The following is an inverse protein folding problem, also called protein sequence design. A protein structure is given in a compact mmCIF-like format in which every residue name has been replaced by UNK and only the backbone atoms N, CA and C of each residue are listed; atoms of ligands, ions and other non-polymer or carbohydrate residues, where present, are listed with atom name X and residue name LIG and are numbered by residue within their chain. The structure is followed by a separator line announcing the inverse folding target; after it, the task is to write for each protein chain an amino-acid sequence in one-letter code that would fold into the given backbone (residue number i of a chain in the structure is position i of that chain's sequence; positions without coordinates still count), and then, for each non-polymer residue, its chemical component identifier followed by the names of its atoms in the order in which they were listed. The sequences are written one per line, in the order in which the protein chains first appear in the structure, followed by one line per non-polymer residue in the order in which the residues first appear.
data_IF_829582103274
#
_entry.id   IF_829582103274
#
_cell.length_a   1.000
_cell.length_b   1.000
_cell.length_c   1.000
_cell.angle_alpha   90.00
_cell.angle_beta   90.00
_cell.angle_gamma   90.00
#
_symmetry.space_group_name_H-M   'P 1'
#
loop_
_entity.id
_entity.type
_entity.pdbx_description
1 polymer ?
#
# COMPACT_ATOMS: atom_id res chain seq x y z
N UNK A 1 -33.36 -3.28 -14.86
CA UNK A 1 -34.05 -2.03 -14.82
C UNK A 1 -34.57 -2.10 -13.08
N UNK A 2 -35.61 -2.87 -12.79
CA UNK A 2 -36.24 -2.99 -11.74
C UNK A 2 -35.91 -3.19 -10.53
N UNK A 3 -34.45 -4.30 -10.63
CA UNK A 3 -34.12 -4.44 -9.34
C UNK A 3 -32.54 -3.24 -9.38
N UNK A 4 -32.17 -2.43 -10.14
CA UNK A 4 -31.82 -1.17 -9.43
C UNK A 4 -32.09 -0.08 -8.63
N UNK A 5 -33.78 0.17 -9.09
CA UNK A 5 -34.55 0.96 -8.33
C UNK A 5 -34.75 0.49 -6.88
N UNK A 6 -34.47 -0.68 -6.35
CA UNK A 6 -34.99 -1.30 -5.01
C UNK A 6 -33.51 -1.01 -4.69
N UNK A 7 -32.38 -1.02 -5.02
CA UNK A 7 -31.03 -0.30 -4.19
C UNK A 7 -30.80 0.94 -3.92
N UNK A 8 -31.43 1.70 -4.82
CA UNK A 8 -31.50 3.18 -4.51
C UNK A 8 -32.34 3.18 -3.70
N UNK A 9 -33.51 3.01 -3.37
CA UNK A 9 -34.46 2.99 -2.31
C UNK A 9 -34.43 2.57 -0.81
N UNK A 10 -32.94 1.74 -0.70
CA UNK A 10 -33.13 1.63 0.49
C UNK A 10 -32.09 2.38 0.69
N UNK A 11 -30.71 3.05 -0.18
CA UNK A 11 -29.92 4.00 0.16
C UNK A 11 -30.45 5.57 0.55
N UNK A 12 -31.80 5.67 -0.18
CA UNK A 12 -32.87 6.59 0.45
C UNK A 12 -32.85 6.06 2.19
N UNK A 13 -33.78 5.39 2.21
CA UNK A 13 -34.17 4.85 3.64
C UNK A 13 -33.10 5.11 5.29
N UNK A 14 -32.10 4.85 4.29
CA UNK A 14 -31.04 5.03 5.95
C UNK A 14 -30.81 6.51 5.98
N UNK A 15 -31.11 7.76 5.32
CA UNK A 15 -30.98 8.86 5.71
C UNK A 15 -32.17 9.23 6.77
N UNK A 16 -33.26 9.00 7.15
CA UNK A 16 -34.20 9.27 8.15
C UNK A 16 -34.59 8.65 9.46
N UNK A 17 -33.77 7.90 9.81
CA UNK A 17 -33.12 7.57 11.37
C UNK A 17 -32.54 8.39 12.03
N UNK A 18 -33.23 8.61 12.70
CA UNK A 18 -33.33 9.55 14.04
C UNK A 18 -32.28 8.88 14.63
N UNK A 19 -30.92 9.65 15.34
CA UNK A 19 -29.75 9.05 16.43
C UNK A 19 -30.75 9.01 17.29
N UNK A 20 -30.87 7.92 17.64
CA UNK A 20 -31.31 7.20 19.28
C UNK A 20 -29.79 6.79 19.54
N UNK A 21 -29.29 7.85 20.27
CA UNK A 21 -28.30 6.95 21.40
C UNK A 21 -28.72 6.47 22.50
N UNK A 22 -28.59 5.00 21.64
CA UNK A 22 -28.40 3.97 22.85
C UNK A 22 -26.78 3.75 23.11
N UNK A 23 -26.20 4.32 23.54
CA UNK A 23 -25.01 4.02 24.23
C UNK A 23 -24.75 2.76 24.61
N UNK A 24 -24.12 2.18 24.27
CA UNK A 24 -23.08 0.83 24.41
C UNK A 24 -23.84 0.59 25.99
N UNK A 25 -24.93 -0.06 26.45
CA UNK A 25 -25.24 -0.26 27.84
C UNK A 25 -23.82 -1.38 28.00
N UNK A 26 -22.09 -1.17 28.00
CA UNK A 26 -21.65 -1.85 29.02
C UNK A 26 -22.07 -1.68 30.74
N UNK A 27 -22.04 -2.16 30.99
CA UNK A 27 -22.44 -1.49 33.05
C UNK A 27 -20.76 -1.25 33.52
N UNK A 28 -20.07 -0.31 32.86
CA UNK A 28 -19.24 0.33 33.53
C UNK A 28 -19.47 0.58 35.02
N UNK A 29 -19.34 -0.32 35.96
CA UNK A 29 -19.46 0.34 37.20
C UNK A 29 -18.72 1.57 38.00
N UNK A 30 -18.82 2.75 37.61
CA UNK A 30 -18.31 3.53 37.91
C UNK A 30 -17.87 4.02 39.44
N UNK A 31 -17.21 3.53 39.88
CA UNK A 31 -15.81 3.43 40.75
C UNK A 31 -14.89 4.91 40.65
N UNK A 32 -14.70 6.08 41.10
CA UNK A 32 -13.25 6.53 40.94
C UNK A 32 -12.08 6.08 40.19
N UNK A 33 -12.40 6.23 38.77
CA UNK A 33 -11.16 6.05 37.95
C UNK A 33 -10.44 7.58 37.86
N UNK A 34 -9.31 7.01 39.02
CA UNK A 34 -7.83 7.90 38.82
C UNK A 34 -7.54 7.53 37.54
N UNK A 35 -7.19 8.82 36.65
CA UNK A 35 -6.89 8.53 35.00
C UNK A 35 -6.21 7.58 35.06
N UNK A 36 -6.28 6.46 33.69
CA UNK A 36 -4.98 5.28 33.59
C UNK A 36 -3.98 5.77 33.45
N UNK A 37 -3.45 6.81 33.53
CA UNK A 37 -2.06 7.47 33.30
C UNK A 37 -2.08 8.78 34.67
N UNK A 38 -1.45 8.40 35.93
CA UNK A 38 -1.25 10.16 36.35
C UNK A 38 -1.34 11.41 35.95
N UNK A 39 -1.28 12.20 36.14
CA UNK A 39 -1.19 13.43 35.83
C UNK A 39 0.32 13.93 35.78
N UNK A 40 0.97 13.14 37.01
CA UNK A 40 2.18 13.93 36.71
C UNK A 40 3.56 12.75 35.67
N UNK A 41 2.76 11.77 34.95
CA UNK A 41 3.37 11.10 34.45
C UNK A 41 2.72 11.55 32.75
N UNK A 42 1.81 12.16 32.84
CA UNK A 42 1.31 12.90 31.46
C UNK A 42 2.08 13.79 30.38
N UNK A 43 2.89 14.22 31.01
CA UNK A 43 3.91 14.96 30.79
C UNK A 43 5.06 14.22 30.03
N UNK A 44 5.23 12.89 30.27
CA UNK A 44 6.41 11.78 29.66
C UNK A 44 5.65 11.29 28.39
N UNK A 45 4.51 11.62 27.82
CA UNK A 45 3.75 11.01 27.05
C UNK A 45 3.45 12.25 25.95
N UNK A 46 3.97 13.12 26.47
CA UNK A 46 3.92 14.93 25.57
C UNK A 46 4.74 14.78 24.40
N UNK A 47 5.29 13.71 23.93
CA UNK A 47 5.91 13.31 22.68
C UNK A 47 6.01 12.05 22.33
N UNK A 48 5.05 11.40 22.43
CA UNK A 48 4.24 10.10 22.12
C UNK A 48 2.97 9.94 21.49
N UNK A 49 3.02 9.98 20.25
CA UNK A 49 1.51 9.49 19.52
C UNK A 49 1.05 8.36 19.91
N UNK A 50 -0.03 7.98 19.66
CA UNK A 50 -0.68 6.61 19.68
C UNK A 50 -1.81 6.89 18.57
N UNK A 51 -1.51 6.04 17.50
CA UNK A 51 -2.99 6.13 16.29
C UNK A 51 -3.25 5.03 15.96
N UNK A 52 -4.43 4.67 16.42
CA UNK A 52 -5.58 3.61 15.72
C UNK A 52 -5.78 3.92 13.96
N UNK A 53 -4.99 3.37 13.04
CA UNK A 53 -5.38 3.42 11.29
C UNK A 53 -6.37 2.89 10.98
N UNK A 54 -7.82 3.11 10.94
CA UNK A 54 -8.61 2.09 10.66
C UNK A 54 -9.32 2.40 9.10
N UNK A 55 -9.88 1.37 8.30
CA UNK A 55 -10.49 1.31 7.13
C UNK A 55 -11.66 0.16 7.17
N UNK A 56 -12.65 0.92 7.50
CA UNK A 56 -13.52 -0.27 7.03
C UNK A 56 -15.30 -0.21 6.47
N UNK A 57 -15.55 -1.35 6.05
CA UNK A 57 -17.12 -0.83 4.99
C UNK A 57 -17.81 -2.20 4.90
N UNK A 58 -19.19 -1.85 4.71
CA UNK A 58 -20.03 -2.82 3.79
C UNK A 58 -19.70 -2.86 2.46
N UNK A 59 -19.31 -4.21 2.05
CA UNK A 59 -18.65 -4.63 0.53
C UNK A 59 -19.47 -5.58 -0.20
N UNK A 60 -20.26 -5.25 -1.28
CA UNK A 60 -20.87 -5.97 -2.29
C UNK A 60 -20.15 -6.37 -3.40
N UNK A 61 -19.58 -7.52 -3.59
CA UNK A 61 -18.49 -8.25 -4.66
C UNK A 61 -19.06 -8.52 -5.47
N UNK A 62 -18.71 -8.33 -7.19
CA UNK A 62 -19.24 -8.77 -8.18
C UNK A 62 -17.67 -9.20 -8.78
N UNK A 63 -18.25 -10.98 -9.46
CA UNK A 63 -17.62 -11.68 -10.47
C UNK A 63 -17.72 -11.33 -11.99
N UNK A 64 -17.24 -11.43 -12.82
CA UNK A 64 -17.79 -11.07 -14.34
C UNK A 64 -18.90 -10.81 -14.44
N UNK A 65 -19.78 -9.91 -13.67
CA UNK A 65 -20.35 -8.57 -13.93
C UNK A 65 -21.76 -9.56 -12.65
N UNK A 66 -21.58 -10.59 -12.36
CA UNK A 66 -22.25 -11.36 -11.55
C UNK A 66 -22.27 -11.01 -10.13
N UNK A 67 -22.82 -10.84 -9.05
CA UNK A 67 -23.03 -10.59 -7.30
C UNK A 67 -22.71 -12.00 -7.03
N UNK A 68 -21.77 -11.75 -6.58
CA UNK A 68 -21.16 -13.05 -5.80
C UNK A 68 -21.38 -13.36 -4.23
N UNK A 69 -21.19 -11.74 -3.21
CA UNK A 69 -21.11 -12.25 -1.82
C UNK A 69 -21.27 -10.10 -0.87
N UNK A 70 -21.88 -10.39 -0.10
CA UNK A 70 -21.94 -8.96 0.75
C UNK A 70 -21.52 -9.39 1.80
N UNK A 71 -21.07 -8.24 2.89
CA UNK A 71 -20.25 -8.21 4.18
C UNK A 71 -19.65 -7.21 4.09
N UNK A 72 -19.59 -6.94 6.03
CA UNK A 72 -18.88 -6.29 6.13
C UNK A 72 -17.12 -6.55 6.51
N UNK A 73 -16.37 -5.61 6.39
CA UNK A 73 -14.84 -6.36 6.32
C UNK A 73 -13.98 -5.36 7.10
N UNK A 74 -13.13 -5.75 8.24
CA UNK A 74 -12.32 -4.29 8.52
C UNK A 74 -10.90 -4.32 7.29
N UNK A 75 -11.49 -3.67 6.45
CA UNK A 75 -10.30 -3.79 5.61
C UNK A 75 -8.63 -3.21 5.82
N UNK A 76 -8.62 -2.46 6.69
CA UNK A 76 -7.27 -2.01 7.49
C UNK A 76 -7.52 -1.51 8.75
N UNK A 77 -6.78 -2.51 9.80
CA UNK A 77 -6.45 -1.84 10.96
C UNK A 77 -5.09 -2.16 11.10
N UNK A 78 -4.53 -0.84 11.49
CA UNK A 78 -2.53 -0.68 11.88
C UNK A 78 -3.19 0.27 13.28
N UNK A 79 -2.13 -0.23 14.42
CA UNK A 79 -1.69 0.55 15.66
C UNK A 79 -0.27 1.25 15.26
N UNK A 80 -0.64 2.65 15.16
CA UNK A 80 0.96 2.81 15.24
C UNK A 80 1.34 3.53 16.38
N UNK A 81 2.86 3.73 16.81
CA UNK A 81 3.10 4.26 18.20
C UNK A 81 4.49 5.19 17.58
N UNK A 82 4.61 6.66 17.65
CA UNK A 82 5.51 7.13 17.64
C UNK A 82 6.06 8.09 18.12
N UNK A 83 7.25 8.13 18.28
CA UNK A 83 7.51 9.58 19.28
C UNK A 83 9.09 10.25 19.67
N UNK A 84 9.49 10.78 20.17
CA UNK A 84 10.93 11.37 20.34
C UNK A 84 11.19 10.86 22.11
N UNK A 85 11.93 9.89 22.39
CA UNK A 85 12.83 9.76 23.72
C UNK A 85 13.89 10.14 24.10
N UNK A 86 14.16 11.13 23.09
CA UNK A 86 15.72 11.89 23.35
C UNK A 86 15.35 13.17 22.06
N UNK A 87 16.02 14.52 22.49
CA UNK A 87 16.22 15.15 21.46
C UNK A 87 16.41 15.05 20.35
N UNK A 88 17.52 13.97 19.74
CA UNK A 88 17.97 13.06 18.58
C UNK A 88 17.48 12.00 18.49
N UNK A 89 16.61 11.61 19.17
CA UNK A 89 16.22 10.40 18.80
C UNK A 89 14.56 9.90 19.00
N UNK A 90 14.43 9.35 17.72
CA UNK A 90 12.99 9.08 17.74
C UNK A 90 12.92 7.68 17.02
N UNK A 91 11.35 7.04 17.19
CA UNK A 91 11.28 5.80 17.35
C UNK A 91 10.11 5.63 16.71
N UNK A 92 9.33 4.82 15.60
CA UNK A 92 8.63 4.43 14.92
C UNK A 92 7.94 2.79 15.26
N UNK A 93 6.92 2.22 15.73
CA UNK A 93 6.25 1.33 15.49
C UNK A 93 5.01 1.17 15.02
N UNK A 94 4.59 0.18 14.19
CA UNK A 94 3.57 0.02 13.29
C UNK A 94 3.59 -1.49 13.18
N UNK A 95 1.79 -2.26 13.68
CA UNK A 95 1.36 -2.96 13.35
C UNK A 95 0.26 -3.52 13.17
N UNK A 96 0.36 -4.60 12.00
CA UNK A 96 -1.35 -4.50 11.01
C UNK A 96 -1.97 -5.45 11.56
N UNK A 97 -3.27 -5.69 11.97
CA UNK A 97 -4.16 -6.53 12.40
C UNK A 97 -4.86 -7.54 11.47
N UNK A 98 -4.87 -6.76 10.25
CA UNK A 98 -5.28 -7.66 8.74
C UNK A 98 -4.75 -8.26 8.05
N UNK A 99 -3.49 -8.73 8.87
CA UNK A 99 -2.55 -9.48 8.16
C UNK A 99 -2.35 -10.81 8.92
N UNK A 100 -1.96 -11.89 8.45
CA UNK A 100 -1.28 -12.88 8.71
C UNK A 100 0.05 -12.68 9.81
N UNK A 101 -0.14 -13.05 11.07
CA UNK A 101 1.26 -12.82 11.60
C UNK A 101 1.94 -13.95 11.94
N UNK A 102 2.99 -14.34 10.97
CA UNK A 102 3.75 -14.99 11.28
C UNK A 102 5.18 -15.04 10.91
N UNK A 103 6.08 -15.37 12.08
CA UNK A 103 7.40 -14.27 12.32
C UNK A 103 8.03 -15.11 10.65
N UNK A 104 9.05 -14.44 10.19
CA UNK A 104 9.69 -14.09 8.59
C UNK A 104 10.98 -14.74 8.90
N UNK A 105 11.51 -15.86 8.03
CA UNK A 105 12.99 -16.31 8.10
C UNK A 105 13.94 -16.28 8.67
N UNK A 106 14.03 -14.62 7.35
CA UNK A 106 15.16 -13.75 7.21
C UNK A 106 15.54 -12.95 8.25
N UNK A 107 14.23 -12.14 8.80
CA UNK A 107 14.15 -10.68 9.69
C UNK A 107 13.81 -11.64 11.19
N UNK A 108 13.42 -12.31 11.30
CA UNK A 108 12.54 -13.23 12.96
C UNK A 108 11.32 -12.27 13.46
N UNK A 109 10.86 -11.08 12.15
CA UNK A 109 9.81 -10.31 12.71
C UNK A 109 8.74 -10.76 11.80
N UNK A 110 7.46 -10.68 12.96
CA UNK A 110 5.81 -10.78 12.43
C UNK A 110 5.90 -10.03 11.03
N UNK A 111 5.21 -10.99 9.98
CA UNK A 111 5.13 -10.60 8.88
C UNK A 111 3.91 -8.97 8.82
N UNK A 112 3.08 -9.17 9.96
CA UNK A 112 2.08 -7.71 10.39
C UNK A 112 2.95 -6.79 10.46
N UNK A 113 4.55 -6.98 11.66
CA UNK A 113 5.06 -5.65 11.33
C UNK A 113 5.58 -5.20 10.45
N UNK A 114 4.46 -3.43 10.14
CA UNK A 114 5.09 -2.77 9.00
C UNK A 114 6.65 -1.97 9.46
N UNK A 115 6.52 -1.48 10.55
CA UNK A 115 7.79 -0.67 11.04
C UNK A 115 7.70 -0.83 12.72
N UNK A 116 9.20 -0.84 12.33
CA UNK A 116 9.95 -1.10 13.53
C UNK A 116 11.64 -0.61 13.53
N UNK A 117 11.87 0.50 14.15
CA UNK A 117 13.10 1.14 14.04
C UNK A 117 12.79 2.18 14.78
N UNK A 118 14.41 2.57 15.08
CA UNK A 118 15.10 3.76 15.37
C UNK A 118 15.58 4.62 14.21
N UNK A 119 15.24 6.10 14.64
CA UNK A 119 16.07 7.63 14.07
C UNK A 119 16.71 8.16 14.99
N UNK A 120 17.94 8.46 14.44
CA UNK A 120 18.85 9.38 15.24
C UNK A 120 19.03 10.70 14.60
N UNK A 121 19.06 11.78 14.65
CA UNK A 121 19.32 12.90 13.88
C UNK A 121 20.86 13.36 14.19
N UNK A 122 21.33 13.11 13.42
CA UNK A 122 23.06 13.47 13.46
C UNK A 122 23.13 14.73 13.45
N UNK A 123 22.42 15.69 12.96
CA UNK A 123 22.76 17.25 12.29
C UNK A 123 21.08 17.83 12.18
N UNK A 124 21.00 18.78 12.18
CA UNK A 124 19.42 19.30 11.84
C UNK A 124 19.12 19.17 10.36
N UNK A 125 20.31 18.26 9.42
CA UNK A 125 19.94 18.07 8.18
C UNK A 125 20.06 16.84 7.77
N UNK A 126 20.93 15.99 8.46
CA UNK A 126 21.05 14.35 8.45
C UNK A 126 20.31 13.94 9.61
N UNK A 127 19.81 12.46 9.13
CA UNK A 127 19.30 11.37 9.88
C UNK A 127 19.47 10.16 9.47
N UNK A 128 20.00 8.74 10.70
CA UNK A 128 20.06 7.48 10.37
C UNK A 128 19.00 7.02 10.68
N UNK A 129 18.60 5.88 10.13
CA UNK A 129 17.48 5.14 10.78
C UNK A 129 17.93 3.56 10.38
N UNK A 130 17.52 2.68 11.69
CA UNK A 130 18.16 0.88 11.64
C UNK A 130 16.62 0.44 12.38
N UNK A 131 16.50 -0.53 11.82
CA UNK A 131 15.11 -1.69 11.93
C UNK A 131 14.42 -2.34 10.69
N UNK A 132 12.96 -2.19 11.02
CA UNK A 132 12.25 -2.50 9.90
C UNK A 132 11.61 -1.31 9.73
N UNK A 133 12.45 -0.77 8.02
CA UNK A 133 11.89 0.15 7.60
C UNK A 133 10.74 0.13 6.45
N UNK A 134 10.21 1.12 6.08
CA UNK A 134 9.59 0.82 4.50
C UNK A 134 10.61 1.06 3.89
N UNK A 135 10.69 0.60 2.72
CA UNK A 135 11.39 0.50 1.39
C UNK A 135 11.09 2.32 0.82
N UNK A 136 11.84 3.09 0.70
CA UNK A 136 11.35 4.49 0.19
C UNK A 136 11.18 4.25 -1.51
N UNK A 137 10.33 3.53 -1.74
CA UNK A 137 9.93 3.18 -3.11
C UNK A 137 9.84 4.18 -4.21
N UNK A 138 9.51 5.17 -3.04
CA UNK A 138 8.62 6.74 -3.99
C UNK A 138 7.58 5.81 -4.52
N UNK A 139 6.84 6.96 -5.66
CA UNK A 139 5.81 7.01 -5.95
C UNK A 139 4.48 7.49 -4.78
N UNK A 140 3.56 8.05 -5.26
CA UNK A 140 2.24 8.88 -4.81
C UNK A 140 1.71 7.86 -4.07
N UNK A 141 1.59 6.55 -4.65
CA UNK A 141 0.45 5.84 -4.21
C UNK A 141 0.81 5.20 -3.51
N UNK A 142 1.99 4.86 -2.89
CA UNK A 142 2.96 4.10 -2.25
C UNK A 142 3.09 4.64 -0.76
N UNK A 143 3.17 5.96 -1.02
CA UNK A 143 3.81 7.04 0.36
C UNK A 143 2.26 7.41 0.68
N UNK A 144 1.37 7.12 0.35
CA UNK A 144 -0.06 7.78 1.21
C UNK A 144 -0.15 6.53 2.14
N UNK A 145 -1.41 7.10 3.10
CA UNK A 145 -1.13 5.93 4.01
C UNK A 145 -2.48 4.88 3.80
N UNK A 146 -1.98 3.51 4.03
CA UNK A 146 -2.75 2.19 3.56
C UNK A 146 -3.94 2.33 3.59
N UNK A 147 -4.81 2.83 4.65
CA UNK A 147 -6.15 3.44 5.12
C UNK A 147 -6.94 4.16 4.27
N UNK A 148 -5.78 5.01 3.29
CA UNK A 148 -6.89 6.13 1.82
C UNK A 148 -6.32 4.77 1.04
N UNK A 149 -5.76 4.04 1.17
CA UNK A 149 -6.11 3.17 -0.50
C UNK A 149 -7.25 2.41 -0.45
N UNK A 150 -7.98 2.25 -1.37
CA UNK A 150 -9.21 1.22 -1.63
C UNK A 150 -8.86 0.01 -2.39
N UNK A 151 -7.48 0.40 -3.51
CA UNK A 151 -6.84 -0.58 -4.34
C UNK A 151 -5.68 -0.41 -4.49
N UNK A 152 -4.59 -1.22 -4.43
CA UNK A 152 -3.50 -1.30 -5.23
C UNK A 152 -3.68 -1.94 -6.13
N UNK A 153 -2.86 -1.11 -7.03
CA UNK A 153 -1.55 -1.15 -8.49
C UNK A 153 -0.90 -2.70 -8.08
N UNK A 154 -0.79 -3.71 -9.00
CA UNK A 154 0.35 -4.77 -9.67
C UNK A 154 1.27 -4.85 -8.88
N UNK A 155 1.88 -3.63 -8.94
CA UNK A 155 3.72 -3.85 -8.38
C UNK A 155 3.22 -3.35 -6.92
N UNK A 156 2.41 -2.43 -6.44
CA UNK A 156 2.22 -2.67 -5.05
C UNK A 156 1.78 -3.42 -4.40
N UNK A 157 0.87 -4.04 -4.61
CA UNK A 157 0.06 -4.94 -3.71
C UNK A 157 0.90 -6.46 -3.66
N UNK A 158 1.87 -6.83 -4.85
CA UNK A 158 2.34 -7.80 -4.76
C UNK A 158 4.02 -7.79 -4.13
N UNK A 159 4.19 -6.88 -3.78
CA UNK A 159 5.28 -6.55 -3.09
C UNK A 159 5.63 -6.40 -1.67
N UNK A 160 6.53 -7.03 -0.88
CA UNK A 160 7.00 -6.89 0.51
C UNK A 160 7.97 -5.47 0.60
N UNK A 161 7.11 -4.66 1.31
CA UNK A 161 7.75 -3.34 1.02
C UNK A 161 8.20 -2.48 2.72
N UNK A 162 8.47 -3.91 3.29
CA UNK A 162 8.62 -3.60 4.92
C UNK A 162 9.89 -4.44 5.27
N UNK A 163 10.95 -3.75 5.13
CA UNK A 163 12.39 -4.37 5.45
C UNK A 163 13.27 -4.09 6.18
N UNK A 164 13.62 -5.32 7.00
CA UNK A 164 15.02 -4.92 7.39
C UNK A 164 16.43 -4.43 7.09
N UNK A 165 16.86 -3.17 7.50
CA UNK A 165 18.20 -2.35 7.47
C UNK A 165 18.08 -1.30 8.17
N UNK A 166 19.00 -0.30 7.08
CA UNK A 166 19.49 1.06 7.33
C UNK A 166 19.20 2.26 6.61
N UNK A 167 18.86 3.00 7.15
CA UNK A 167 18.42 4.41 5.82
C UNK A 167 19.55 5.30 6.53
N UNK A 168 19.94 6.85 5.38
CA UNK A 168 20.48 7.75 5.63
C UNK A 168 19.07 8.69 5.40
N UNK A 169 19.00 9.79 5.43
CA UNK A 169 17.96 11.29 5.02
C UNK A 169 18.80 12.28 5.25
N UNK A 170 18.95 13.02 3.95
CA UNK A 170 19.47 14.27 3.79
C UNK A 170 18.72 15.32 3.44
N UNK A 171 18.18 16.44 4.22
CA UNK A 171 17.81 17.66 3.67
C UNK A 171 18.69 18.55 3.23
N UNK A 172 19.27 18.83 2.05
CA UNK A 172 19.53 19.18 0.69
C UNK A 172 19.68 20.58 1.57
N UNK A 173 17.97 21.31 0.96
CA UNK A 173 17.66 22.51 1.20
C UNK A 173 16.00 22.45 1.78
N UNK A 174 15.72 23.33 1.53
CA UNK A 174 14.42 23.70 2.04
C UNK A 174 13.33 22.64 1.76
N UNK A 175 13.56 23.13 0.32
CA UNK A 175 12.39 22.39 -1.09
C UNK A 175 13.11 20.43 -1.48
N UNK A 176 14.15 20.39 -1.04
CA UNK A 176 14.91 19.28 -1.60
C UNK A 176 15.50 18.06 -0.59
N UNK A 177 14.95 17.15 -0.66
CA UNK A 177 15.54 16.12 0.45
C UNK A 177 15.81 14.69 -0.21
N UNK A 178 17.01 14.01 0.07
CA UNK A 178 17.33 12.51 -0.31
C UNK A 178 16.88 11.64 0.31
N UNK A 179 17.37 10.16 0.30
CA UNK A 179 16.94 9.33 0.92
C UNK A 179 17.97 8.02 0.36
N UNK A 180 18.45 7.45 1.25
CA UNK A 180 19.80 6.22 0.78
C UNK A 180 19.19 5.41 1.90
N UNK A 181 18.44 3.94 1.52
CA UNK A 181 18.62 2.79 2.31
C UNK A 181 19.49 1.36 1.45
N UNK A 182 20.00 0.42 2.67
CA UNK A 182 20.54 -0.70 2.77
C UNK A 182 19.37 -1.33 3.26
N UNK A 183 18.78 -2.35 2.79
CA UNK A 183 18.02 -3.12 3.49
C UNK A 183 18.36 -4.55 3.24
N UNK A 184 17.65 -5.94 3.92
CA UNK A 184 17.23 -6.83 3.34
C UNK A 184 16.57 -6.86 1.72
N UNK A 185 17.08 -7.88 1.15
CA UNK A 185 16.10 -7.87 -0.21
C UNK A 185 14.71 -8.64 -0.29
N UNK A 186 14.76 -9.20 0.88
CA UNK A 186 13.12 -10.02 1.08
C UNK A 186 13.27 -10.30 3.15
N UNK A 187 11.99 -10.49 3.13
CA UNK A 187 11.94 -11.37 5.31
C UNK A 187 11.97 -12.83 4.82
N UNK A 188 11.42 -13.48 4.08
CA UNK A 188 11.71 -14.83 3.36
C UNK A 188 13.27 -15.20 3.06
N UNK A 189 12.88 -16.68 3.38
CA UNK A 189 14.32 -17.50 2.62
C UNK A 189 14.01 -17.71 0.94
N UNK A 190 15.21 -17.72 0.31
CA UNK A 190 15.44 -18.22 -0.92
C UNK A 190 14.23 -19.14 -1.32
N UNK A 191 14.25 -20.17 -0.56
CA UNK A 191 13.40 -21.13 -0.99
C UNK A 191 12.07 -20.89 -0.94
N UNK A 192 11.84 -20.45 0.09
CA UNK A 192 10.55 -20.01 0.53
C UNK A 192 9.73 -19.28 -0.56
N UNK A 193 10.40 -18.04 -1.27
CA UNK A 193 9.59 -17.53 -2.52
C UNK A 193 10.04 -18.52 -4.03
N UNK A 194 10.69 -18.36 -4.16
CA UNK A 194 11.16 -19.34 -5.43
C UNK A 194 11.48 -20.77 -5.35
N UNK A 195 11.59 -21.23 -4.37
CA UNK A 195 11.65 -22.79 -4.51
C UNK A 195 13.23 -23.14 -5.11
N UNK A 196 13.52 -24.53 -5.34
CA UNK A 196 14.84 -24.30 -6.36
C UNK A 196 14.36 -24.62 -7.35
N UNK A 197 15.35 -23.37 -8.19
CA UNK A 197 15.65 -23.15 -9.82
C UNK A 197 16.79 -23.88 -9.97
N UNK A 198 16.52 -24.68 -11.30
CA UNK A 198 17.53 -24.98 -12.10
C UNK A 198 18.53 -23.63 -12.60
N UNK A 199 20.04 -23.99 -12.42
CA UNK A 199 20.72 -23.11 -12.57
C UNK A 199 21.13 -21.80 -12.33
N UNK A 200 20.10 -21.94 -11.00
CA UNK A 200 20.13 -20.50 -9.90
C UNK A 200 20.56 -20.86 -8.20
N UNK A 201 21.79 -20.11 -8.26
CA UNK A 201 22.35 -19.78 -6.98
C UNK A 201 21.89 -19.02 -6.26
N UNK A 202 21.49 -19.53 -4.91
CA UNK A 202 20.86 -18.38 -3.65
C UNK A 202 22.34 -17.52 -3.32
N UNK A 203 21.91 -16.17 -2.90
CA UNK A 203 22.59 -15.04 -2.44
C UNK A 203 23.14 -15.25 -0.95
N UNK A 204 24.63 -15.31 -0.69
CA UNK A 204 25.11 -15.27 0.62
C UNK A 204 24.43 -14.05 1.12
N UNK A 205 24.30 -12.97 0.31
CA UNK A 205 23.60 -11.40 1.24
C UNK A 205 22.80 -10.91 0.02
N UNK A 206 21.53 -11.41 0.31
CA UNK A 206 20.52 -10.79 -0.44
C UNK A 206 19.82 -9.58 0.26
N UNK A 207 20.90 -8.12 -0.70
CA UNK A 207 20.99 -6.86 -0.15
C UNK A 207 19.62 -6.29 -0.82
N UNK A 208 19.28 -4.70 -0.74
CA UNK A 208 18.10 -4.38 -1.34
C UNK A 208 18.98 -2.82 -1.21
N UNK A 209 19.50 -1.61 -2.18
CA UNK A 209 19.81 -0.72 -2.30
C UNK A 209 18.51 0.23 -3.10
N UNK A 210 18.22 1.36 -1.92
CA UNK A 210 17.14 2.32 -2.43
C UNK A 210 17.80 3.89 -2.43
N UNK A 211 17.39 4.35 -3.28
CA UNK A 211 17.66 6.19 -3.78
C UNK A 211 16.50 6.56 -4.12
N UNK A 212 15.90 7.56 -3.24
CA UNK A 212 14.84 8.38 -3.62
C UNK A 212 15.41 9.88 -3.52
N UNK A 213 14.39 10.53 -4.30
CA UNK A 213 14.70 12.15 -3.98
C UNK A 213 13.04 12.75 -4.43
N UNK A 214 12.76 13.63 -2.71
CA UNK A 214 11.98 14.34 -2.89
C UNK A 214 12.45 15.84 -3.29
N UNK A 215 11.07 16.30 -3.84
CA UNK A 215 11.15 17.81 -4.49
C UNK A 215 10.03 18.61 -3.68
N UNK A 216 10.30 19.81 -3.81
CA UNK A 216 9.23 20.78 -3.95
C UNK A 216 9.37 22.22 -5.29
N UNK A 217 8.74 21.72 -5.86
CA UNK A 217 9.13 23.09 -7.14
C UNK A 217 7.70 24.05 -6.73
N UNK A 218 8.07 25.29 -7.84
CA UNK A 218 7.09 26.46 -7.97
C UNK A 218 6.39 26.85 -6.45
N UNK A 219 6.88 26.46 -5.28
CA UNK A 219 6.33 26.90 -4.65
C UNK A 219 5.60 25.44 -3.45
N UNK A 220 5.81 24.51 -4.00
CA UNK A 220 4.92 23.57 -3.48
C UNK A 220 3.81 22.67 -4.45
N UNK A 221 3.42 23.82 -5.15
CA UNK A 221 2.20 23.04 -6.40
C UNK A 221 2.84 21.68 -7.21
N UNK A 222 4.22 21.87 -7.20
CA UNK A 222 4.76 20.33 -8.04
C UNK A 222 5.48 19.71 -7.01
N UNK A 223 5.19 18.25 -6.46
CA UNK A 223 5.85 17.89 -5.84
C UNK A 223 6.36 16.85 -6.29
N UNK A 224 7.20 16.00 -6.10
CA UNK A 224 7.87 14.82 -7.00
C UNK A 224 7.93 13.70 -5.65
N UNK A 225 8.07 12.26 -5.73
CA UNK A 225 8.69 11.36 -4.56
C UNK A 225 9.15 10.41 -5.75
N UNK A 226 10.56 10.65 -6.23
CA UNK A 226 11.34 9.36 -7.04
C UNK A 226 12.20 8.70 -6.56
N UNK A 227 12.35 7.47 -7.23
CA UNK A 227 13.24 6.44 -6.65
C UNK A 227 13.86 5.48 -7.76
N UNK A 228 15.10 5.25 -7.34
CA UNK A 228 15.47 3.59 -8.00
C UNK A 228 16.00 2.77 -6.64
N UNK A 229 15.26 1.51 -6.90
CA UNK A 229 16.18 0.50 -6.52
C UNK A 229 16.85 -0.65 -6.84
N UNK A 230 17.61 -1.40 -6.49
CA UNK A 230 18.43 -2.40 -6.78
C UNK A 230 17.98 -3.65 -5.87
N UNK A 231 17.77 -4.77 -6.42
CA UNK A 231 17.16 -6.08 -5.47
C UNK A 231 18.18 -6.86 -5.82
N UNK A 232 18.83 -7.85 -4.79
CA UNK A 232 19.73 -8.62 -5.03
C UNK A 232 18.96 -10.11 -4.79
N UNK A 233 18.27 -10.70 -5.66
CA UNK A 233 17.60 -12.01 -5.26
C UNK A 233 18.21 -13.30 -5.36
N UNK A 234 19.47 -13.42 -6.21
CA UNK A 234 20.06 -14.87 -6.29
C UNK A 234 21.70 -13.89 -6.53
N UNK A 235 22.58 -15.03 -6.32
CA UNK A 235 23.71 -14.84 -6.91
C UNK A 235 24.29 -13.89 -7.87
N UNK A 236 23.59 -13.90 -8.85
CA UNK A 236 23.90 -13.16 -10.45
C UNK A 236 22.67 -12.56 -10.79
N UNK A 237 21.71 -12.68 -9.68
CA UNK A 237 20.20 -12.16 -10.07
C UNK A 237 19.33 -11.08 -9.41
N UNK A 238 19.19 -10.00 -9.73
CA UNK A 238 18.77 -8.74 -10.09
C UNK A 238 16.91 -8.05 -10.64
N UNK A 239 16.71 -7.52 -9.34
CA UNK A 239 15.57 -6.37 -9.37
C UNK A 239 15.43 -5.29 -9.62
N UNK A 240 15.34 -4.52 -10.29
CA UNK A 240 15.72 -3.12 -11.00
C UNK A 240 14.14 -2.81 -10.89
N UNK A 241 14.23 -1.81 -9.74
CA UNK A 241 12.30 -0.46 -9.68
C UNK A 241 12.79 0.57 -9.40
N UNK A 242 11.94 1.51 -10.70
CA UNK A 242 11.91 2.75 -10.55
C UNK A 242 10.89 3.31 -10.48
N UNK A 243 10.88 4.50 -10.19
CA UNK A 243 9.09 4.92 -9.60
C UNK A 243 9.16 6.63 -9.51
N UNK A 244 8.88 7.17 -10.05
CA UNK A 244 8.55 8.84 -10.42
C UNK A 244 6.83 9.04 -10.17
N UNK A 245 6.92 9.38 -8.85
CA UNK A 245 5.50 10.24 -8.41
C UNK A 245 5.50 11.58 -8.37
N UNK A 246 4.54 12.43 -9.05
CA UNK A 246 4.28 13.71 -9.12
C UNK A 246 3.03 13.64 -8.51
N UNK A 247 3.16 15.18 -8.04
CA UNK A 247 2.12 15.87 -7.24
C UNK A 247 1.99 16.66 -7.58
N UNK A 248 0.20 17.49 -8.31
CA UNK A 248 0.18 18.99 -8.61
C UNK A 248 -0.82 19.02 -7.40
N UNK A 249 -0.78 20.18 -6.87
CA UNK A 249 -1.63 21.11 -6.20
C UNK A 249 -2.12 22.36 -6.71
N UNK A 250 -3.85 22.45 -6.98
CA UNK A 250 -4.18 23.64 -7.70
C UNK A 250 -5.53 24.44 -6.64
N UNK A 251 -5.26 23.83 -5.12
CA UNK A 251 -6.04 23.86 -3.99
C UNK A 251 -7.27 23.19 -3.86
N UNK A 252 -8.33 23.39 -4.39
CA UNK A 252 -9.43 22.69 -4.14
C UNK A 252 -9.58 21.47 -5.31
N UNK A 253 -8.49 21.18 -5.88
CA UNK A 253 -8.13 20.35 -6.90
C UNK A 253 -6.48 19.60 -6.65
N UNK A 254 -6.78 18.23 -6.70
CA UNK A 254 -5.23 17.73 -6.77
C UNK A 254 -5.31 16.78 -7.72
N UNK A 255 -3.90 16.79 -8.20
CA UNK A 255 -3.96 15.35 -9.48
C UNK A 255 -2.01 14.82 -9.09
N UNK A 256 -2.12 13.26 -8.49
CA UNK A 256 -1.33 13.09 -8.57
C UNK A 256 -1.22 11.96 -9.22
N UNK A 257 0.10 11.45 -10.14
CA UNK A 257 0.32 10.77 -11.23
C UNK A 257 1.60 10.27 -11.08
N UNK A 258 2.18 8.81 -10.97
CA UNK A 258 2.96 7.89 -10.74
C UNK A 258 2.98 6.97 -11.88
N UNK A 259 4.27 6.98 -12.29
CA UNK A 259 4.84 6.18 -13.40
C UNK A 259 6.35 5.25 -12.65
N UNK A 260 5.67 3.73 -12.91
CA UNK A 260 6.46 2.96 -12.17
C UNK A 260 6.82 1.71 -12.99
N UNK A 261 8.14 1.16 -12.83
CA UNK A 261 8.64 0.38 -13.71
C UNK A 261 9.33 -0.66 -13.05
N UNK A 262 9.45 -2.01 -13.27
CA UNK A 262 10.49 -3.14 -12.40
C UNK A 262 10.62 -4.15 -13.53
N UNK A 263 11.72 -4.39 -13.71
CA UNK A 263 12.53 -5.34 -14.19
C UNK A 263 13.03 -6.12 -13.52
N UNK A 264 13.09 -8.14 -13.33
CA UNK A 264 13.06 -8.77 -12.25
C UNK A 264 13.58 -10.33 -12.94
N UNK A 265 14.87 -10.44 -12.89
CA UNK A 265 15.26 -11.54 -13.33
C UNK A 265 14.78 -13.00 -12.91
N UNK A 266 14.46 -12.71 -11.58
CA UNK A 266 13.57 -13.72 -11.46
C UNK A 266 12.37 -12.48 -10.72
N UNK A 267 11.51 -13.27 -11.09
CA UNK A 267 9.66 -12.93 -10.58
C UNK A 267 9.45 -13.20 -9.12
N UNK A 268 10.24 -12.14 -8.86
CA UNK A 268 9.43 -11.70 -7.63
C UNK A 268 8.07 -11.19 -7.08
N UNK A 269 7.39 -10.79 -7.60
CA UNK A 269 5.93 -10.81 -7.77
C UNK A 269 4.95 -11.46 -7.76
N UNK A 270 5.49 -12.90 -8.42
CA UNK A 270 4.97 -14.07 -8.59
C UNK A 270 3.46 -13.88 -10.00
N UNK A 271 3.52 -12.77 -10.71
CA UNK A 271 2.17 -12.37 -11.18
C UNK A 271 2.53 -13.41 -12.52
N UNK A 272 3.51 -12.95 -13.31
CA UNK A 272 4.05 -14.24 -14.56
C UNK A 272 4.22 -15.55 -14.20
N UNK A 273 4.53 -16.14 -12.92
CA UNK A 273 5.07 -17.42 -12.61
C UNK A 273 3.34 -17.74 -12.24
N UNK A 274 2.55 -17.11 -12.05
CA UNK A 274 1.23 -16.95 -11.30
C UNK A 274 0.29 -17.39 -12.80
N UNK A 275 0.74 -17.11 -14.41
CA UNK A 275 0.19 -17.45 -15.12
C UNK A 275 0.17 -18.84 -15.37
N UNK A 276 1.44 -19.52 -15.38
CA UNK A 276 1.74 -20.76 -15.49
C UNK A 276 1.08 -21.80 -15.47
N UNK A 277 0.49 -23.20 -16.19
CA UNK A 277 -0.32 -23.55 -15.55
C UNK A 277 0.25 -24.56 -14.36
N UNK A 278 -0.23 -25.16 -13.08
CA UNK A 278 0.24 -26.03 -11.88
C UNK A 278 0.33 -27.58 -12.71
N UNK A 279 1.68 -27.77 -13.22
CA UNK A 279 1.70 -29.30 -13.65
C UNK A 279 2.33 -30.13 -12.67
N UNK A 280 2.10 -29.68 -11.58
CA UNK A 280 2.44 -30.60 -10.37
C UNK A 280 4.07 -31.11 -9.90
N UNK A 281 4.92 -30.23 -10.35
CA UNK A 281 5.82 -30.68 -10.26
C UNK A 281 6.85 -29.59 -10.17
N UNK A 282 7.26 -28.43 -11.49
CA UNK A 282 8.34 -27.61 -12.00
C UNK A 282 7.83 -26.41 -11.69
N UNK A 283 6.49 -25.62 -10.73
CA UNK A 283 6.37 -24.39 -11.31
C UNK A 283 7.20 -23.15 -10.56
N UNK A 284 8.46 -23.14 -11.43
CA UNK A 284 9.51 -22.44 -11.11
C UNK A 284 9.30 -20.85 -11.25
N UNK A 285 10.14 -20.40 -10.76
CA UNK A 285 9.86 -18.78 -10.78
C UNK A 285 10.10 -18.10 -12.68
N UNK A 286 8.98 -17.10 -13.13
CA UNK A 286 9.55 -17.10 -13.98
C UNK A 286 10.77 -16.14 -14.52
N UNK A 287 11.50 -16.32 -15.28
CA UNK A 287 12.99 -15.58 -15.45
C UNK A 287 12.82 -14.44 -16.56
N UNK A 288 13.36 -12.78 -15.72
CA UNK A 288 13.17 -12.02 -17.05
C UNK A 288 11.89 -11.32 -17.20
N UNK A 289 11.11 -11.03 -16.34
CA UNK A 289 9.90 -10.48 -16.26
C UNK A 289 9.83 -8.79 -16.10
N UNK A 290 8.86 -8.05 -16.92
CA UNK A 290 8.60 -6.92 -16.38
C UNK A 290 7.32 -6.37 -16.19
N UNK A 291 7.36 -5.92 -15.06
CA UNK A 291 5.75 -5.02 -15.23
C UNK A 291 5.92 -3.40 -15.00
N UNK A 292 5.05 -2.86 -15.63
CA UNK A 292 4.50 -1.42 -15.99
C UNK A 292 3.29 -0.71 -15.27
N UNK A 293 3.38 0.34 -13.96
CA UNK A 293 2.13 0.14 -13.95
C UNK A 293 2.30 2.23 -13.99
N UNK A 294 1.01 2.65 -14.60
CA UNK A 294 0.47 4.28 -14.41
C UNK A 294 -0.46 4.33 -13.47
N UNK A 295 -0.26 5.13 -12.46
CA UNK A 295 -1.36 5.29 -11.48
C UNK A 295 -2.25 6.70 -11.78
N UNK A 296 -2.59 7.32 -11.35
CA UNK A 296 -3.42 8.78 -11.24
C UNK A 296 -4.32 8.52 -10.22
N UNK A 297 -4.47 10.11 -9.24
CA UNK A 297 -5.08 10.02 -8.45
C UNK A 297 -5.45 11.82 -8.98
N UNK A 298 -7.03 11.61 -8.87
CA UNK A 298 -8.09 12.87 -9.18
C UNK A 298 -8.72 13.29 -7.58
N UNK A 299 -8.27 14.43 -6.86
CA UNK A 299 -9.43 14.73 -5.74
C UNK A 299 -9.78 16.01 -6.69
N UNK A 300 -10.76 15.82 -5.75
CA UNK A 300 -11.48 17.38 -5.93
C UNK A 300 -12.85 18.02 -5.00
N UNK A 301 -12.06 19.20 -4.00
CA UNK A 301 -12.61 19.96 -2.86
C UNK A 301 -14.20 20.56 -3.25
N UNK A 302 -15.45 19.60 -3.36
CA UNK A 302 -16.76 20.59 -4.23
C UNK A 302 -16.92 21.06 -3.04
N UNK A 303 -17.34 20.54 -1.90
CA UNK A 303 -17.58 21.43 -0.83
C UNK A 303 -16.68 21.02 0.22
N UNK A 304 -17.20 22.36 1.34
CA UNK A 304 -15.62 22.02 2.65
C UNK A 304 -16.14 20.52 3.23
N UNK A 305 -16.89 19.67 3.32
CA UNK A 305 -17.33 18.87 3.80
C UNK A 305 -17.38 17.39 2.84
N UNK A 306 -17.54 17.72 1.18
CA UNK A 306 -17.94 17.04 0.05
C UNK A 306 -16.48 16.81 -0.67
N UNK A 307 -16.07 15.70 -1.24
CA UNK A 307 -14.50 15.19 -1.78
C UNK A 307 -15.32 14.39 -2.58
N UNK A 308 -14.60 14.45 -4.00
CA UNK A 308 -15.44 13.65 -4.84
C UNK A 308 -13.28 13.06 -5.58
N UNK A 309 -13.04 12.12 -4.94
CA UNK A 309 -11.76 11.27 -5.71
C UNK A 309 -11.89 10.07 -6.65
N UNK A 310 -11.21 10.44 -7.74
CA UNK A 310 -11.08 9.27 -8.66
C UNK A 310 -9.55 8.74 -8.72
N UNK A 311 -9.45 7.35 -8.37
CA UNK A 311 -8.15 6.26 -8.73
C UNK A 311 -7.78 6.06 -10.08
N UNK A 312 -7.25 5.90 -10.84
CA UNK A 312 -7.50 5.18 -12.23
C UNK A 312 -5.66 4.56 -11.87
N UNK A 313 -5.63 2.93 -12.72
CA UNK A 313 -4.45 2.59 -12.96
C UNK A 313 -4.63 1.72 -14.01
N UNK A 314 -3.31 1.70 -15.19
CA UNK A 314 -3.20 0.17 -15.84
C UNK A 314 -2.24 -0.03 -15.70
N UNK A 315 -1.99 -1.64 -15.86
CA UNK A 315 -0.96 -2.58 -15.23
C UNK A 315 -0.38 -3.62 -16.27
N UNK A 316 0.67 -3.30 -16.59
CA UNK A 316 1.03 -4.24 -17.77
C UNK A 316 2.29 -5.60 -17.34
N UNK A 317 1.96 -6.61 -17.52
CA UNK A 317 2.96 -7.58 -17.48
C UNK A 317 3.35 -8.50 -18.33
N UNK A 318 4.92 -8.39 -18.72
CA UNK A 318 5.21 -8.98 -19.38
C UNK A 318 6.53 -10.06 -19.25
N UNK A 319 6.68 -11.20 -19.99
CA UNK A 319 7.80 -12.23 -19.83
C UNK A 319 8.50 -12.11 -21.12
N UNK A 320 9.78 -11.26 -20.78
CA UNK A 320 11.25 -11.40 -21.75
C UNK A 320 11.67 -12.43 -22.17
N UNK A 321 11.68 -13.13 -20.87
CA UNK A 321 12.65 -14.33 -21.27
C UNK A 321 11.89 -15.46 -21.18
N UNK A 322 10.32 -15.22 -21.76
CA UNK A 322 9.37 -16.42 -22.10
C UNK A 322 10.70 -17.36 -23.86
N UNK A 323 10.41 -18.97 -22.81
CA UNK A 323 11.64 -19.68 -24.16
C UNK A 323 10.64 -19.78 -25.55
N UNK A 324 9.29 -18.86 -25.70
CA UNK A 324 8.28 -19.22 -27.02
C UNK A 324 9.42 -18.11 -27.97
N UNK A 325 9.85 -17.80 -28.64
CA UNK A 325 10.57 -16.97 -29.40
C UNK A 325 9.78 -16.01 -30.33
N UNK A 326 8.50 -16.82 -31.01
CA UNK A 326 7.89 -15.87 -32.17
C UNK A 326 6.95 -15.08 -31.80
N UNK A 327 6.13 -15.10 -30.22
CA UNK A 327 5.86 -14.50 -29.73
C UNK A 327 5.93 -12.91 -29.08
N UNK A 328 4.34 -12.13 -28.50
CA UNK A 328 4.68 -11.01 -27.86
C UNK A 328 4.92 -11.40 -26.50
N UNK A 329 5.93 -10.39 -26.34
CA UNK A 329 6.51 -10.79 -24.94
C UNK A 329 5.39 -10.13 -23.58
N UNK A 330 4.60 -8.80 -23.53
CA UNK A 330 3.21 -8.63 -23.36
C UNK A 330 2.10 -9.85 -22.65
N UNK A 331 2.14 -10.08 -21.61
CA UNK A 331 0.88 -10.75 -21.48
C UNK A 331 -0.13 -10.73 -20.78
N UNK A 332 -0.45 -9.62 -20.30
CA UNK A 332 -1.68 -9.31 -19.26
C UNK A 332 -1.68 -7.49 -19.44
N UNK A 333 -2.80 -7.29 -19.86
CA UNK A 333 -2.99 -5.46 -19.01
C UNK A 333 -4.32 -5.69 -18.38
N UNK A 334 -4.19 -5.05 -17.09
CA UNK A 334 -4.43 -5.28 -16.15
C UNK A 334 -5.58 -3.59 -15.77
N UNK A 335 -6.35 -3.08 -15.95
CA UNK A 335 -7.37 -1.82 -16.00
C UNK A 335 -8.03 -1.76 -14.04
N UNK A 336 -7.36 -0.44 -13.78
CA UNK A 336 -8.49 -0.02 -12.03
C UNK A 336 -8.65 0.93 -12.40
N UNK A 337 -10.14 1.12 -11.78
CA UNK A 337 -11.19 2.35 -11.64
C UNK A 337 -11.73 2.62 -10.63
N UNK A 338 -11.40 3.71 -9.72
CA UNK A 338 -12.14 3.78 -8.55
C UNK A 338 -12.88 5.20 -7.91
N UNK A 339 -13.87 5.54 -8.84
CA UNK A 339 -14.50 6.67 -8.51
C UNK A 339 -15.59 7.03 -7.05
N UNK A 340 -14.88 7.72 -5.91
CA UNK A 340 -15.21 7.79 -4.73
C UNK A 340 -15.78 8.85 -4.20
N UNK A 341 -16.81 9.27 -3.34
CA UNK A 341 -17.42 10.24 -2.59
C UNK A 341 -16.99 10.08 -1.47
N UNK A 342 -16.45 11.16 -0.89
CA UNK A 342 -16.23 11.15 0.78
C UNK A 342 -16.32 12.36 1.07
N UNK A 343 -17.17 11.94 2.26
CA UNK A 343 -17.59 13.18 3.46
C UNK A 343 -16.95 13.10 4.68
N UNK A 344 -16.65 14.51 5.25
CA UNK A 344 -16.21 15.28 6.02
C UNK A 344 -16.87 15.19 7.68
N UNK A 345 -17.31 14.58 8.05
CA UNK A 345 -18.70 15.63 8.90
C UNK A 345 -18.37 16.59 9.56
N UNK A 346 -16.88 16.21 10.30
CA UNK A 346 -16.07 17.11 11.35
C UNK A 346 -14.94 17.71 11.00
N UNK A 347 -14.61 18.91 11.10
CA UNK A 347 -13.56 19.66 11.18
C UNK A 347 -12.24 19.34 11.87
N UNK A 348 -12.75 19.08 13.25
CA UNK A 348 -11.60 18.73 14.09
C UNK A 348 -10.83 17.40 14.66
N UNK A 349 -12.00 16.14 13.73
CA UNK A 349 -11.66 14.68 13.90
C UNK A 349 -11.13 14.33 12.18
N UNK A 350 -10.27 13.94 12.00
CA UNK A 350 -9.93 13.09 10.67
C UNK A 350 -10.73 11.66 10.80
N UNK A 351 -12.05 12.32 10.63
CA UNK A 351 -13.00 10.89 9.82
C UNK A 351 -13.28 11.26 9.02
N UNK A 352 -13.58 10.31 8.10
CA UNK A 352 -14.50 10.74 6.98
C UNK A 352 -15.22 9.17 6.30
N UNK A 353 -16.34 9.31 5.86
CA UNK A 353 -17.27 8.55 5.26
C UNK A 353 -16.92 8.78 3.50
N UNK A 354 -17.53 7.00 3.01
CA UNK A 354 -17.30 7.05 1.47
C UNK A 354 -17.94 5.87 1.23
N UNK A 355 -18.24 5.99 -0.22
CA UNK A 355 -18.83 5.51 -1.04
C UNK A 355 -18.16 5.60 -2.38
N UNK A 356 -17.90 4.12 -2.41
CA UNK A 356 -16.63 3.91 -3.89
C UNK A 356 -17.50 2.60 -4.81
N UNK A 357 -17.17 2.60 -6.20
CA UNK A 357 -16.84 1.42 -6.78
C UNK A 357 -15.21 0.95 -6.96
N UNK A 358 -14.79 -0.05 -7.01
CA UNK A 358 -13.88 -0.94 -7.57
C UNK A 358 -13.97 -1.53 -8.62
N UNK A 359 -13.25 -1.20 -9.62
CA UNK A 359 -13.65 -1.73 -10.94
C UNK A 359 -12.09 -2.53 -11.32
N UNK A 360 -12.24 -3.70 -11.32
CA UNK A 360 -10.73 -4.09 -12.44
C UNK A 360 -11.55 -4.97 -13.74
N UNK A 361 -10.32 -4.99 -14.64
CA UNK A 361 -10.72 -5.51 -15.81
C UNK A 361 -9.02 -6.41 -16.12
N UNK A 362 -8.77 -7.43 -16.27
CA UNK A 362 -8.10 -8.06 -16.82
C UNK A 362 -7.60 -8.45 -18.12
N UNK A 363 -7.60 -8.24 -19.22
CA UNK A 363 -7.05 -8.62 -20.66
C UNK A 363 -5.82 -9.43 -20.96
N UNK A 364 -5.88 -10.10 -21.44
CA UNK A 364 -4.55 -11.21 -21.33
C UNK A 364 -4.86 -11.49 -23.17
N UNK A 365 -3.23 -11.43 -23.69
CA UNK A 365 -2.97 -11.52 -24.84
C UNK A 365 -3.46 -12.98 -25.37
N UNK A 366 -3.61 -12.85 -26.69
CA UNK A 366 -3.98 -14.39 -27.22
C UNK A 366 -2.75 -15.43 -26.60
N UNK A 367 -1.73 -15.46 -26.79
CA UNK A 367 -0.79 -16.15 -26.44
C UNK A 367 -1.06 -16.80 -24.94
N UNK A 368 -1.02 -15.50 -24.15
CA UNK A 368 -1.27 -15.97 -23.09
C UNK A 368 -2.43 -17.01 -22.37
N UNK A 369 -3.63 -16.81 -23.25
CA UNK A 369 -4.99 -17.25 -23.68
C UNK A 369 -4.94 -18.68 -24.34
N UNK A 370 -4.09 -18.68 -25.09
CA UNK A 370 -3.70 -20.31 -25.55
C UNK A 370 -3.30 -21.40 -25.41
N UNK A 371 -2.18 -20.55 -24.86
CA UNK A 371 -0.55 -21.57 -24.51
C UNK A 371 -0.54 -21.43 -22.71
N UNK A 372 -0.61 -20.26 -22.42
CA UNK A 372 -0.90 -20.68 -20.73
C UNK A 372 -2.45 -20.62 -20.11
N UNK A 373 -3.66 -21.17 -20.74
CA UNK A 373 -4.99 -20.97 -20.33
C UNK A 373 -5.61 -20.40 -19.65
N UNK A 374 -4.92 -18.94 -20.15
CA UNK A 374 -5.24 -17.48 -18.96
C UNK A 374 -6.46 -16.81 -19.67
N UNK A 375 -7.79 -16.30 -18.96
CA UNK A 375 -8.69 -16.20 -19.52
C UNK A 375 -8.90 -14.24 -19.01
N UNK A 376 -9.64 -13.63 -19.69
CA UNK A 376 -9.86 -12.44 -18.97
C UNK A 376 -11.23 -12.63 -18.18
N UNK A 377 -11.21 -11.63 -17.28
CA UNK A 377 -12.03 -11.61 -16.60
C UNK A 377 -11.96 -9.92 -15.80
N UNK A 378 -13.28 -9.68 -15.03
CA UNK A 378 -13.11 -8.50 -14.35
C UNK A 378 -13.53 -8.83 -12.84
N UNK A 379 -13.45 -7.94 -12.42
CA UNK A 379 -14.21 -7.94 -10.78
C UNK A 379 -14.89 -6.30 -10.41
N UNK A 380 -15.47 -6.17 -9.28
CA UNK A 380 -16.17 -5.21 -8.74
C UNK A 380 -16.65 -5.18 -7.79
N UNK A 381 -16.74 -4.04 -7.25
CA UNK A 381 -16.71 -3.82 -5.68
C UNK A 381 -17.67 -2.56 -5.31
N UNK A 382 -18.48 -2.78 -4.88
CA UNK A 382 -19.72 -1.34 -4.30
C UNK A 382 -19.16 -1.31 -2.95
N UNK A 383 -18.62 -0.56 -2.15
CA UNK A 383 -18.51 -0.03 -1.12
C UNK A 383 -19.07 1.11 0.01
N UNK A 384 -19.32 0.96 1.09
CA UNK A 384 -19.72 2.23 1.72
C UNK A 384 -18.96 1.65 3.64
N UNK A 385 -18.44 3.03 3.79
CA UNK A 385 -17.48 2.47 4.70
C UNK A 385 -17.12 3.98 5.58
N UNK A 386 -15.73 3.89 6.30
CA UNK A 386 -15.00 5.05 6.78
C UNK A 386 -13.68 4.72 6.76
N UNK A 387 -12.98 6.24 7.10
CA UNK A 387 -11.43 6.23 7.19
C UNK A 387 -11.73 6.78 7.90
N UNK A 388 -10.64 6.51 9.27
CA UNK A 388 -9.80 6.97 10.38
C UNK A 388 -9.05 6.86 11.18
N UNK A 389 -7.75 7.76 10.65
CA UNK A 389 -6.67 7.77 11.58
C UNK A 389 -7.07 8.36 12.99
N UNK A 390 -7.45 7.21 14.02
CA UNK A 390 -7.40 8.58 15.22
C UNK A 390 -6.36 8.32 16.52
N UNK A 391 -6.02 9.81 16.35
CA UNK A 391 -5.14 9.97 17.45
C UNK A 391 -5.71 9.57 18.94
N UNK A 392 -5.31 8.75 19.45
CA UNK A 392 -5.70 8.44 21.39
C UNK A 392 -4.55 9.48 22.37
N UNK A 393 -3.20 9.57 21.71
CA UNK A 393 -2.32 10.30 22.79
C UNK A 393 -2.08 11.10 21.81
#
# INVERSE_FOLDING_TARGET
MRKFLAALLFLFLCITSWAQEKGAKQIDTFYYQKPLIPEIKQKLLSNINVIANMQSSLRNEFADGEYTRGRFIMNQFRLEIKGKIHDKVYFRFRDRYTRNTMPQSEDNMSSSTDLAYIQVQATGKLNFSIGKLCADWGGIEFDLNPIDIYEYSDIIENSDNFLLGMGIGIQASENHSFSFQALNSRTRTFQEIYGTIPGITESRFPLAGVANWRGKMFGGKWQTIWSYSIFKEARSNYMHYLALGNQLDFGRFQLAYDFKYSKEELDRKGIVTGFKPDTGGDRFAAQDVAYLSHWVKLDYLVLPKLNLSFVGFMDVASWKGNPDPDKDRKLRTGWGFIPTVEYFPFKELNLKFFANYVGRVYNYTQYAKDVLGQKNYNTGVVSLGFIAPLHVL
#
